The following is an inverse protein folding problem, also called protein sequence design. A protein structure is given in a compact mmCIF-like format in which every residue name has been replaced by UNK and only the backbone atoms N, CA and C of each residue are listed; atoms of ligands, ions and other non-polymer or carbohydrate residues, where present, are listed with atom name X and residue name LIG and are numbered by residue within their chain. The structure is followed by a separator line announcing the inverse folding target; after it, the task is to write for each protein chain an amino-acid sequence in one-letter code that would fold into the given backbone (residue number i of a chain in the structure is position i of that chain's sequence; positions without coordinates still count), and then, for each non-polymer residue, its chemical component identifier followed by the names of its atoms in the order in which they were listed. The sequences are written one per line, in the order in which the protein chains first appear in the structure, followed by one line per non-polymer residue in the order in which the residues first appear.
data_IF_971433379793
#
_entry.id   IF_971433379793
#
_cell.length_a   1.000
_cell.length_b   1.000
_cell.length_c   1.000
_cell.angle_alpha   90.00
_cell.angle_beta   90.00
_cell.angle_gamma   90.00
#
_symmetry.space_group_name_H-M   'P 1'
#
loop_
_entity.id
_entity.type
_entity.pdbx_description
1 polymer ?
#
# COMPACT_ATOMS: atom_id res chain seq x y z
N UNK A 1 51.23 3.39 -22.28
CA UNK A 1 50.98 2.11 -22.74
C UNK A 1 50.51 1.02 -22.21
N UNK A 2 51.47 1.09 -20.63
CA UNK A 2 51.41 -0.15 -19.79
C UNK A 2 49.74 0.07 -19.21
N UNK A 3 49.06 0.49 -19.02
CA UNK A 3 47.73 0.48 -17.96
C UNK A 3 46.72 -0.52 -19.25
N UNK A 4 46.79 -0.38 -20.60
CA UNK A 4 45.66 -1.18 -21.18
C UNK A 4 46.08 -2.98 -21.09
N UNK A 5 47.76 -2.87 -20.92
CA UNK A 5 48.03 -4.66 -20.81
C UNK A 5 47.64 -5.46 -19.70
N UNK A 6 47.29 -4.60 -18.71
CA UNK A 6 46.92 -5.30 -17.60
C UNK A 6 45.07 -5.65 -17.38
N UNK A 7 44.82 -4.41 -18.17
CA UNK A 7 43.15 -5.15 -18.02
C UNK A 7 43.32 -6.11 -19.07
N UNK A 8 43.76 -6.23 -20.04
CA UNK A 8 43.66 -7.47 -20.90
C UNK A 8 43.83 -9.08 -20.53
N UNK A 9 44.94 -8.83 -19.58
CA UNK A 9 45.40 -10.20 -18.73
C UNK A 9 44.18 -10.85 -17.97
N UNK A 10 43.39 -9.29 -17.15
CA UNK A 10 42.74 -9.99 -16.03
C UNK A 10 41.54 -10.54 -16.56
N UNK A 11 41.09 -10.23 -18.28
CA UNK A 11 39.65 -10.49 -18.62
C UNK A 11 40.32 -11.82 -19.13
N UNK A 12 41.35 -12.38 -19.80
CA UNK A 12 41.82 -13.49 -19.91
C UNK A 12 41.61 -14.64 -18.50
N UNK A 13 42.07 -14.06 -17.69
CA UNK A 13 41.64 -15.19 -16.45
C UNK A 13 40.80 -15.42 -15.81
N UNK A 14 38.96 -14.55 -16.22
CA UNK A 14 38.22 -14.68 -15.98
C UNK A 14 37.43 -15.74 -16.74
N UNK A 15 37.71 -15.92 -18.32
CA UNK A 15 37.12 -16.60 -18.79
C UNK A 15 37.72 -18.41 -18.79
N UNK A 16 38.70 -18.75 -18.22
CA UNK A 16 39.58 -20.16 -18.08
C UNK A 16 38.13 -20.52 -16.70
N UNK A 17 37.16 -20.57 -15.60
CA UNK A 17 36.74 -20.86 -14.66
C UNK A 17 35.14 -21.66 -14.77
N UNK A 18 35.21 -20.79 -16.21
CA UNK A 18 33.59 -21.75 -16.57
C UNK A 18 33.66 -23.19 -17.47
N UNK A 19 34.22 -24.26 -16.57
CA UNK A 19 34.36 -25.64 -16.74
C UNK A 19 33.37 -26.16 -16.27
N UNK A 20 31.86 -25.68 -15.41
CA UNK A 20 30.92 -26.87 -14.26
C UNK A 20 30.92 -27.28 -14.95
N UNK A 21 31.03 -29.13 -15.10
CA UNK A 21 30.50 -29.92 -15.71
C UNK A 21 29.13 -30.34 -14.96
N UNK A 22 28.02 -29.76 -15.35
CA UNK A 22 27.21 -30.37 -14.87
C UNK A 22 26.55 -31.79 -14.81
N UNK A 23 27.04 -32.33 -13.76
CA UNK A 23 26.66 -33.38 -13.13
C UNK A 23 24.88 -34.29 -13.22
N UNK A 24 24.88 -35.08 -14.65
CA UNK A 24 23.10 -35.18 -14.36
C UNK A 24 22.71 -36.39 -14.15
N UNK A 25 22.21 -36.19 -12.92
CA UNK A 25 21.66 -36.72 -11.79
C UNK A 25 20.29 -37.72 -12.46
N UNK A 26 20.49 -38.97 -12.35
CA UNK A 26 19.22 -39.92 -12.81
C UNK A 26 19.00 -40.56 -11.47
N UNK A 27 17.71 -41.56 -11.90
CA UNK A 27 17.02 -42.22 -10.75
C UNK A 27 16.73 -43.85 -11.67
N UNK A 28 16.98 -44.85 -10.81
CA UNK A 28 16.67 -45.81 -11.33
C UNK A 28 15.15 -46.11 -11.39
N UNK A 29 14.50 -46.83 -12.13
CA UNK A 29 12.96 -47.18 -12.41
C UNK A 29 12.26 -47.94 -11.43
N UNK A 30 11.44 -47.73 -11.08
CA UNK A 30 10.81 -48.56 -9.61
C UNK A 30 9.92 -49.33 -9.83
N UNK A 31 10.51 -50.07 -10.98
CA UNK A 31 9.66 -51.51 -11.41
C UNK A 31 10.41 -53.19 -11.07
N UNK A 32 12.20 -52.83 -11.15
CA UNK A 32 12.65 -53.98 -10.84
C UNK A 32 14.26 -53.68 -10.96
N UNK A 33 14.86 -54.56 -9.88
CA UNK A 33 16.15 -54.64 -9.84
C UNK A 33 16.87 -54.92 -11.62
N UNK A 34 17.20 -53.66 -11.55
CA UNK A 34 18.00 -53.47 -13.01
C UNK A 34 19.26 -54.71 -12.81
N UNK A 35 19.86 -55.37 -14.54
CA UNK A 35 20.98 -55.88 -14.07
C UNK A 35 22.30 -54.64 -14.80
N UNK A 36 23.38 -54.61 -14.33
CA UNK A 36 24.38 -53.88 -14.58
C UNK A 36 25.23 -54.57 -15.40
N UNK A 37 25.68 -54.14 -16.49
CA UNK A 37 26.68 -54.22 -17.55
C UNK A 37 27.91 -53.91 -17.44
N UNK A 38 29.37 -54.54 -17.88
CA UNK A 38 30.61 -53.56 -18.04
C UNK A 38 30.67 -52.94 -18.97
N UNK A 39 30.03 -52.94 -20.20
CA UNK A 39 29.88 -52.17 -21.63
C UNK A 39 28.62 -52.09 -21.93
N UNK A 40 28.66 -50.83 -22.64
CA UNK A 40 27.69 -50.53 -23.56
C UNK A 40 26.58 -51.51 -24.83
N UNK A 41 26.08 -52.24 -24.20
CA UNK A 41 25.83 -53.19 -24.80
C UNK A 41 25.07 -54.28 -24.65
N UNK A 42 24.42 -55.75 -24.76
CA UNK A 42 24.09 -56.81 -24.53
C UNK A 42 24.93 -57.76 -24.11
N UNK A 43 25.90 -58.03 -25.27
CA UNK A 43 27.13 -58.83 -25.61
C UNK A 43 28.16 -58.37 -24.60
N UNK A 44 27.88 -57.91 -23.36
CA UNK A 44 28.71 -57.44 -22.01
C UNK A 44 28.45 -58.26 -20.97
N UNK A 45 29.26 -58.61 -20.02
CA UNK A 45 29.13 -59.13 -18.80
C UNK A 45 28.40 -58.27 -18.10
N UNK A 46 27.79 -59.28 -17.59
CA UNK A 46 27.05 -58.50 -15.89
C UNK A 46 27.59 -58.30 -14.87
N UNK A 47 27.39 -57.45 -14.32
CA UNK A 47 28.56 -56.74 -13.14
C UNK A 47 27.82 -56.66 -11.98
N UNK A 48 26.86 -56.79 -11.72
CA UNK A 48 25.94 -56.84 -10.35
C UNK A 48 24.24 -55.92 -10.92
N UNK A 49 23.77 -56.05 -9.84
CA UNK A 49 22.28 -55.69 -9.79
C UNK A 49 22.16 -54.31 -9.07
N UNK A 50 21.60 -53.34 -9.67
CA UNK A 50 20.86 -51.99 -8.74
C UNK A 50 20.04 -52.07 -8.23
N UNK A 51 20.01 -51.14 -7.18
CA UNK A 51 18.78 -51.05 -6.38
C UNK A 51 17.41 -50.57 -7.22
N UNK A 52 15.88 -50.73 -7.72
CA UNK A 52 15.27 -49.96 -8.02
C UNK A 52 14.76 -48.31 -7.02
N UNK A 53 14.53 -47.56 -7.75
CA UNK A 53 15.06 -46.28 -7.09
C UNK A 53 16.26 -45.39 -6.30
N UNK A 54 17.21 -45.83 -6.96
CA UNK A 54 18.59 -45.67 -6.32
C UNK A 54 18.77 -44.20 -7.18
N UNK A 55 19.59 -43.54 -6.63
CA UNK A 55 20.29 -42.27 -7.21
C UNK A 55 21.20 -42.53 -7.93
N UNK A 56 21.60 -42.68 -9.21
CA UNK A 56 22.94 -42.77 -9.58
C UNK A 56 22.77 -41.49 -10.76
N UNK A 57 24.40 -41.48 -10.49
CA UNK A 57 24.77 -40.18 -11.24
C UNK A 57 25.51 -40.75 -12.60
N UNK A 58 24.53 -39.98 -13.99
CA UNK A 58 24.51 -40.62 -15.74
C UNK A 58 26.34 -39.78 -15.86
N UNK A 59 27.29 -40.70 -16.84
CA UNK A 59 28.49 -39.79 -17.20
C UNK A 59 28.48 -40.38 -18.58
N UNK A 60 27.87 -41.13 -19.40
CA UNK A 60 27.82 -40.89 -20.91
C UNK A 60 26.52 -41.76 -21.03
N UNK A 61 26.21 -41.46 -22.48
CA UNK A 61 25.10 -42.23 -23.22
C UNK A 61 25.28 -42.63 -24.35
N UNK A 62 25.02 -43.93 -24.52
CA UNK A 62 25.32 -45.03 -25.96
C UNK A 62 24.02 -44.99 -26.56
N UNK A 63 23.77 -43.95 -27.81
CA UNK A 63 22.36 -44.20 -28.29
C UNK A 63 22.22 -45.35 -29.37
N UNK A 64 23.66 -45.58 -29.61
CA UNK A 64 23.40 -46.86 -30.98
C UNK A 64 23.03 -48.11 -30.12
N UNK A 65 23.05 -48.05 -28.86
CA UNK A 65 22.95 -49.62 -27.64
C UNK A 65 21.88 -49.53 -26.67
N UNK A 66 21.67 -47.96 -26.90
CA UNK A 66 20.63 -47.91 -25.66
C UNK A 66 21.03 -47.89 -24.35
N UNK A 67 22.46 -47.97 -23.65
CA UNK A 67 22.88 -48.16 -22.78
C UNK A 67 23.32 -46.41 -22.09
N UNK A 68 23.15 -46.10 -20.75
CA UNK A 68 23.78 -45.02 -20.20
C UNK A 68 24.99 -45.82 -19.38
N UNK A 69 26.09 -44.86 -19.42
CA UNK A 69 27.10 -45.60 -18.34
C UNK A 69 26.74 -44.68 -17.01
N UNK A 70 26.65 -45.34 -15.68
CA UNK A 70 25.95 -44.50 -14.71
C UNK A 70 27.30 -44.85 -13.33
N UNK A 71 27.06 -44.21 -12.37
CA UNK A 71 28.00 -44.00 -11.46
C UNK A 71 26.88 -44.08 -10.11
N UNK A 72 27.01 -44.97 -9.30
CA UNK A 72 26.56 -45.46 -7.89
C UNK A 72 27.21 -44.55 -7.39
N UNK A 73 26.09 -44.30 -5.88
CA UNK A 73 26.86 -43.89 -4.84
C UNK A 73 28.32 -44.76 -4.08
N UNK A 74 28.61 -45.58 -4.29
CA UNK A 74 29.02 -46.72 -4.15
C UNK A 74 30.88 -46.35 -4.68
N UNK A 75 30.59 -45.63 -5.72
CA UNK A 75 31.70 -45.20 -6.51
C UNK A 75 32.05 -45.85 -7.61
N UNK A 76 30.92 -47.19 -7.93
CA UNK A 76 31.27 -47.95 -8.93
C UNK A 76 30.48 -47.68 -10.58
N UNK A 77 31.56 -47.66 -11.39
CA UNK A 77 31.03 -47.05 -13.04
C UNK A 77 30.00 -48.64 -13.90
N UNK A 78 29.30 -48.63 -13.93
CA UNK A 78 28.72 -49.76 -14.80
C UNK A 78 27.43 -49.06 -16.12
N UNK A 79 26.89 -49.94 -16.75
CA UNK A 79 26.31 -49.81 -17.82
C UNK A 79 25.04 -50.25 -17.57
N UNK A 80 23.92 -49.51 -17.66
CA UNK A 80 22.27 -49.29 -17.14
C UNK A 80 21.44 -49.27 -18.43
N UNK A 81 20.24 -50.27 -19.13
CA UNK A 81 19.66 -49.43 -20.11
C UNK A 81 19.19 -48.55 -20.13
N UNK A 82 19.23 -47.16 -21.12
CA UNK A 82 18.44 -46.15 -20.85
C UNK A 82 17.02 -45.95 -20.26
N UNK A 83 16.13 -46.91 -20.82
CA UNK A 83 14.86 -47.48 -20.76
C UNK A 83 14.89 -47.47 -18.76
N UNK A 84 15.41 -47.75 -18.16
CA UNK A 84 15.76 -48.14 -16.58
C UNK A 84 16.11 -46.70 -16.05
N UNK A 85 16.38 -45.95 -16.38
CA UNK A 85 17.07 -44.34 -15.93
C UNK A 85 15.73 -43.52 -16.23
N UNK A 86 15.04 -43.38 -14.82
CA UNK A 86 14.20 -41.71 -14.85
C UNK A 86 15.04 -41.07 -14.50
N UNK A 87 14.21 -39.61 -15.12
CA UNK A 87 14.94 -38.76 -14.74
C UNK A 87 13.70 -37.80 -13.03
N UNK A 88 12.88 -38.80 -12.64
CA UNK A 88 11.77 -38.84 -11.74
C UNK A 88 12.61 -39.60 -10.57
N UNK A 89 12.48 -39.13 -9.57
CA UNK A 89 12.50 -39.33 -8.30
C UNK A 89 11.42 -40.48 -7.71
N UNK A 90 12.01 -41.72 -7.20
CA UNK A 90 11.33 -43.15 -6.88
C UNK A 90 9.71 -42.38 -6.11
N UNK A 91 8.92 -43.67 -6.28
CA UNK A 91 8.01 -43.62 -5.39
C UNK A 91 7.75 -44.01 -3.99
N UNK A 92 8.70 -44.45 -3.91
CA UNK A 92 9.03 -44.49 -2.39
C UNK A 92 9.67 -43.21 -1.90
N UNK A 93 10.09 -42.26 -2.09
CA UNK A 93 10.26 -41.15 -1.69
C UNK A 93 9.27 -40.43 -1.55
N UNK A 94 8.75 -40.18 -2.89
CA UNK A 94 7.03 -39.37 -3.30
C UNK A 94 6.36 -39.65 -2.14
N UNK A 95 5.90 -40.78 -1.80
CA UNK A 95 4.61 -41.23 -1.05
C UNK A 95 4.25 -40.72 0.53
N UNK A 96 5.84 -40.66 1.61
CA UNK A 96 5.74 -40.01 2.55
C UNK A 96 5.40 -38.41 2.34
N UNK A 97 6.29 -37.88 1.52
CA UNK A 97 5.78 -36.32 1.26
C UNK A 97 4.72 -36.34 0.52
N UNK A 98 4.40 -36.77 -0.08
CA UNK A 98 2.34 -36.86 -0.41
C UNK A 98 1.57 -36.81 0.73
N UNK A 99 1.82 -37.89 1.14
CA UNK A 99 1.39 -38.09 2.52
C UNK A 99 1.67 -36.92 3.86
N UNK A 100 2.25 -36.25 3.68
CA UNK A 100 2.76 -34.97 4.60
C UNK A 100 2.30 -33.64 3.81
N UNK A 101 2.35 -33.85 2.87
CA UNK A 101 1.56 -32.41 2.30
C UNK A 101 0.34 -32.60 2.12
N UNK A 102 -0.54 -33.60 1.92
CA UNK A 102 -2.16 -34.05 2.52
C UNK A 102 -2.46 -33.80 3.67
N UNK A 103 -1.61 -33.76 4.76
CA UNK A 103 -2.06 -34.15 6.18
C UNK A 103 -1.56 -32.23 6.33
N UNK A 104 -0.78 -31.48 6.23
CA UNK A 104 -0.33 -29.96 5.68
C UNK A 104 -1.80 -29.22 5.11
N UNK A 105 -1.65 -29.84 4.14
CA UNK A 105 -3.04 -29.11 3.37
C UNK A 105 -4.63 -28.99 4.28
N UNK A 106 -5.06 -30.68 4.58
CA UNK A 106 -5.56 -30.83 5.39
C UNK A 106 -6.47 -30.30 6.94
N UNK A 107 -5.14 -29.92 7.31
CA UNK A 107 -4.70 -28.99 8.78
C UNK A 107 -5.05 -27.79 8.29
N UNK A 108 -4.64 -26.92 7.15
CA UNK A 108 -5.20 -25.97 6.86
C UNK A 108 -6.28 -25.29 6.49
N UNK A 109 -6.88 -26.35 5.48
CA UNK A 109 -8.54 -26.34 5.55
C UNK A 109 -8.89 -26.16 6.54
N UNK A 110 -8.94 -26.88 7.53
CA UNK A 110 -9.94 -27.07 9.06
C UNK A 110 -9.80 -26.03 9.68
N UNK A 111 -8.23 -25.09 9.64
CA UNK A 111 -8.17 -23.79 10.47
C UNK A 111 -8.33 -22.59 9.34
N UNK A 112 -8.72 -23.01 7.96
CA UNK A 112 -9.31 -21.70 7.22
C UNK A 112 -10.48 -21.65 7.85
N UNK A 113 -11.76 -22.48 8.22
CA UNK A 113 -13.16 -22.52 8.67
C UNK A 113 -12.94 -21.05 10.11
N UNK A 114 -12.29 -21.44 10.81
CA UNK A 114 -12.56 -21.10 12.11
C UNK A 114 -11.60 -19.51 12.14
N UNK A 115 -10.92 -19.30 11.05
CA UNK A 115 -10.31 -17.72 10.63
C UNK A 115 -11.45 -17.20 9.95
N UNK A 116 -11.74 -17.51 9.41
CA UNK A 116 -12.75 -16.99 8.41
C UNK A 116 -14.14 -16.36 8.88
N UNK A 117 -14.66 -17.42 10.23
CA UNK A 117 -15.50 -17.31 11.07
C UNK A 117 -15.49 -15.78 11.90
N UNK A 118 -14.12 -16.13 12.92
CA UNK A 118 -13.80 -15.17 13.49
C UNK A 118 -13.84 -13.45 12.52
N UNK A 119 -12.68 -13.98 11.29
CA UNK A 119 -12.74 -12.57 10.88
C UNK A 119 -14.31 -11.77 10.43
N UNK A 120 -15.16 -13.07 10.08
CA UNK A 120 -16.45 -12.44 9.36
C UNK A 120 -17.41 -11.93 10.65
N UNK A 121 -17.15 -12.53 12.65
CA UNK A 121 -18.01 -11.76 13.36
C UNK A 121 -17.02 -10.58 13.61
N UNK A 122 -15.44 -10.57 13.49
CA UNK A 122 -14.81 -9.18 13.85
C UNK A 122 -15.28 -7.96 12.72
N UNK A 123 -15.57 -7.99 10.91
CA UNK A 123 -15.76 -7.29 10.26
C UNK A 123 -17.20 -6.82 10.58
N UNK A 124 -18.22 -7.69 10.98
CA UNK A 124 -19.53 -7.92 11.29
C UNK A 124 -19.36 -6.44 12.52
N UNK A 125 -18.85 -6.42 13.36
CA UNK A 125 -18.55 -5.60 14.58
C UNK A 125 -18.17 -4.34 14.54
N UNK A 126 -17.07 -4.17 13.37
CA UNK A 126 -16.63 -3.31 13.09
C UNK A 126 -17.55 -2.45 11.87
N UNK A 127 -18.14 -2.80 11.66
CA UNK A 127 -19.49 -2.47 10.77
C UNK A 127 -20.32 -1.91 11.51
N UNK A 128 -21.12 -2.85 12.26
CA UNK A 128 -22.16 -1.95 13.16
C UNK A 128 -21.44 -0.92 14.31
N UNK A 129 -20.09 -1.04 15.01
CA UNK A 129 -19.12 0.20 15.66
C UNK A 129 -19.17 0.98 14.82
N UNK A 130 -18.86 0.97 13.26
CA UNK A 130 -18.50 2.13 12.50
C UNK A 130 -19.96 2.85 11.81
N UNK A 131 -21.34 2.68 11.90
CA UNK A 131 -22.40 2.97 11.82
C UNK A 131 -22.89 3.49 12.70
N UNK A 132 -22.41 3.03 14.32
CA UNK A 132 -23.04 4.00 15.23
C UNK A 132 -22.22 4.86 15.40
N UNK A 133 -21.02 4.95 15.02
CA UNK A 133 -19.92 6.78 15.22
C UNK A 133 -20.91 7.23 13.78
N UNK A 134 -20.61 6.83 12.49
CA UNK A 134 -21.51 7.94 11.51
C UNK A 134 -22.56 8.19 11.99
N UNK A 135 -23.54 7.07 12.51
CA UNK A 135 -24.94 8.23 12.88
C UNK A 135 -24.66 9.66 14.37
N UNK A 136 -23.73 9.11 14.99
CA UNK A 136 -23.26 10.32 16.07
C UNK A 136 -22.80 11.68 15.69
N UNK A 137 -21.88 11.03 14.87
CA UNK A 137 -21.14 12.47 13.91
C UNK A 137 -21.82 13.17 13.06
N UNK A 138 -23.24 12.69 12.23
CA UNK A 138 -24.32 13.22 11.65
C UNK A 138 -25.27 14.00 12.99
N UNK A 139 -25.32 12.98 13.52
CA UNK A 139 -26.33 14.17 14.74
C UNK A 139 -25.64 15.20 15.16
N UNK A 140 -24.70 14.92 15.70
CA UNK A 140 -23.46 16.22 16.17
C UNK A 140 -23.18 17.27 15.41
N UNK A 141 -23.00 17.32 13.72
CA UNK A 141 -23.39 17.80 12.66
C UNK A 141 -24.28 18.59 12.45
N UNK A 142 -25.19 17.67 12.96
CA UNK A 142 -26.80 18.59 12.85
C UNK A 142 -27.41 19.58 13.83
N UNK A 143 -26.34 18.90 15.27
CA UNK A 143 -26.56 19.94 16.07
C UNK A 143 -25.92 21.45 15.92
N UNK A 144 -24.90 21.37 15.26
CA UNK A 144 -23.77 21.99 15.55
C UNK A 144 -24.13 23.54 14.13
N UNK A 145 -25.00 22.62 12.98
CA UNK A 145 -25.32 23.37 11.94
C UNK A 145 -26.35 24.37 12.78
N UNK A 146 -27.93 24.25 13.72
CA UNK A 146 -28.50 24.43 14.16
C UNK A 146 -28.13 25.36 14.97
N UNK A 147 -27.16 25.18 15.98
CA UNK A 147 -26.01 26.17 16.91
C UNK A 147 -25.71 27.44 16.08
N UNK A 148 -24.83 27.10 14.91
CA UNK A 148 -24.45 28.07 14.01
C UNK A 148 -25.65 29.15 13.35
N UNK A 149 -26.76 28.45 13.19
CA UNK A 149 -28.00 29.16 12.69
C UNK A 149 -28.46 30.03 13.78
N UNK A 150 -28.58 29.36 14.81
CA UNK A 150 -29.17 30.20 15.84
C UNK A 150 -28.14 31.38 16.93
N UNK A 151 -26.58 31.15 16.60
CA UNK A 151 -25.89 32.20 16.89
C UNK A 151 -25.75 33.40 15.62
N UNK A 152 -25.83 33.14 14.29
CA UNK A 152 -26.19 33.68 13.37
C UNK A 152 -27.35 34.72 13.65
N UNK A 153 -28.34 34.10 13.90
CA UNK A 153 -29.65 34.52 14.22
C UNK A 153 -29.60 36.01 14.82
N UNK A 154 -28.61 35.10 16.30
CA UNK A 154 -28.59 36.27 17.67
C UNK A 154 -27.67 37.41 17.48
N UNK A 155 -26.47 37.26 16.47
CA UNK A 155 -25.25 37.95 16.04
C UNK A 155 -26.58 39.73 14.78
N UNK A 156 -26.44 38.64 14.21
CA UNK A 156 -27.78 39.60 13.29
C UNK A 156 -29.13 40.60 14.03
N UNK A 157 -29.47 39.57 15.02
CA UNK A 157 -30.48 40.79 15.91
C UNK A 157 -30.11 41.39 17.01
N UNK A 158 -29.03 41.37 17.41
CA UNK A 158 -27.65 42.04 18.58
C UNK A 158 -27.64 43.55 17.23
N UNK A 159 -26.86 42.87 16.14
CA UNK A 159 -26.94 44.22 15.26
C UNK A 159 -28.06 45.47 14.38
N UNK A 160 -29.24 44.47 14.51
CA UNK A 160 -30.37 45.77 14.63
C UNK A 160 -31.17 46.16 15.34
N UNK A 161 -30.24 45.55 16.75
CA UNK A 161 -30.81 46.43 17.92
C UNK A 161 -29.40 47.52 17.89
N UNK A 162 -28.34 47.16 17.75
CA UNK A 162 -27.71 48.55 17.53
C UNK A 162 -28.45 49.42 16.32
N UNK A 163 -28.04 49.09 15.29
CA UNK A 163 -28.88 50.30 14.31
C UNK A 163 -29.99 50.59 14.37
N UNK A 164 -31.06 50.24 15.64
CA UNK A 164 -32.38 50.71 15.70
C UNK A 164 -31.96 51.75 16.88
N UNK A 165 -30.88 51.39 18.16
CA UNK A 165 -30.60 52.64 19.04
C UNK A 165 -29.60 53.55 18.67
N UNK A 166 -29.17 53.42 17.20
CA UNK A 166 -28.00 54.30 16.96
C UNK A 166 -29.03 55.16 16.12
N UNK A 167 -29.72 54.52 15.41
CA UNK A 167 -31.25 55.55 14.81
C UNK A 167 -32.26 56.74 15.69
N UNK A 168 -32.04 56.09 17.24
CA UNK A 168 -32.70 56.80 17.73
C UNK A 168 -31.99 57.87 18.57
N UNK A 169 -30.58 58.05 18.78
CA UNK A 169 -29.76 58.75 19.23
C UNK A 169 -29.53 59.72 17.84
N UNK A 170 -29.50 59.46 16.90
CA UNK A 170 -29.18 60.25 15.71
C UNK A 170 -30.41 61.19 16.04
N UNK A 171 -31.70 60.61 15.92
CA UNK A 171 -32.80 61.59 16.27
C UNK A 171 -32.95 62.46 17.26
N UNK A 172 -32.51 62.26 18.25
CA UNK A 172 -32.56 63.20 19.78
C UNK A 172 -31.81 64.16 19.53
N UNK A 173 -30.21 63.94 18.85
CA UNK A 173 -29.18 65.16 18.57
C UNK A 173 -29.44 66.32 17.18
N UNK A 174 -29.83 65.38 16.20
CA UNK A 174 -30.80 65.92 15.04
C UNK A 174 -32.04 67.20 15.78
N UNK A 175 -33.07 66.33 16.46
CA UNK A 175 -33.84 67.30 17.12
C UNK A 175 -33.53 68.42 17.80
N UNK A 176 -32.66 67.87 18.52
CA UNK A 176 -31.57 69.16 19.43
C UNK A 176 -30.69 70.10 18.53
N UNK A 177 -30.44 69.89 17.82
CA UNK A 177 -29.68 70.20 17.04
C UNK A 177 -30.44 71.71 15.94
N UNK A 178 -31.65 71.12 15.62
CA UNK A 178 -32.92 71.69 14.49
C UNK A 178 -32.94 72.67 15.36
N UNK A 179 -33.70 72.33 16.41
CA UNK A 179 -34.34 72.82 17.60
C UNK A 179 -33.73 74.69 17.94
N UNK A 180 -32.35 74.36 18.20
CA UNK A 180 -31.61 75.67 18.81
C UNK A 180 -31.18 76.42 17.53
N UNK A 181 -31.05 76.00 16.19
CA UNK A 181 -30.93 76.45 15.51
C UNK A 181 -31.59 77.49 14.72
N UNK A 182 -33.61 76.49 15.25
CA UNK A 182 -34.52 77.34 14.49
C UNK A 182 -35.21 78.84 15.96
N UNK A 183 -34.56 78.19 16.13
CA UNK A 183 -34.51 79.26 18.29
C UNK A 183 -33.58 80.56 17.78
N UNK A 184 -31.98 80.33 17.35
CA UNK A 184 -31.14 81.00 17.03
C UNK A 184 -31.74 81.63 15.87
N UNK A 185 -31.96 81.43 14.76
CA UNK A 185 -32.45 82.10 13.30
C UNK A 185 -33.80 82.92 13.79
N UNK A 186 -34.56 82.38 14.57
CA UNK A 186 -35.62 83.83 14.90
C UNK A 186 -35.05 84.60 15.78
N UNK A 187 -34.26 84.44 16.52
CA UNK A 187 -33.50 85.42 17.94
C UNK A 187 -32.66 86.47 16.92
N UNK A 188 -32.64 85.98 15.70
CA UNK A 188 -30.87 86.67 15.06
C UNK A 188 -31.77 87.40 14.20
N UNK A 189 -33.39 87.07 13.73
CA UNK A 189 -33.96 87.91 12.59
C UNK A 189 -34.80 88.86 13.52
N UNK A 190 -35.08 89.03 14.51
CA UNK A 190 -36.15 89.69 16.01
C UNK A 190 -35.55 90.65 16.32
N UNK A 191 -33.95 90.38 16.30
CA UNK A 191 -33.04 91.52 17.31
C UNK A 191 -32.56 92.52 16.65
N UNK A 192 -31.78 91.86 15.45
CA UNK A 192 -31.73 93.91 14.64
C UNK A 192 -32.81 94.29 14.53
N UNK A 193 -34.17 94.03 14.64
CA UNK A 193 -34.90 94.83 14.44
C UNK A 193 -35.87 95.42 15.40
N UNK A 194 -35.48 95.45 17.00
CA UNK A 194 -35.69 95.79 17.84
C UNK A 194 -34.48 97.00 18.37
N UNK A 195 -33.14 96.47 18.23
CA UNK A 195 -32.15 97.16 18.36
C UNK A 195 -31.75 98.70 17.74
N UNK A 196 -31.96 99.74 18.00
CA UNK A 196 -31.91 101.01 17.42
C UNK A 196 -30.50 101.36 16.94
N UNK A 197 -30.44 101.29 15.38
CA UNK A 197 -29.00 101.65 15.05
C UNK A 197 -28.14 102.78 15.34
N UNK A 198 -26.69 102.86 15.68
CA UNK A 198 -25.97 103.55 16.14
C UNK A 198 -25.44 103.64 14.55
N UNK A 199 -25.73 105.55 13.81
CA UNK A 199 -25.00 106.01 12.98
C UNK A 199 -23.76 106.23 13.23
N UNK A 200 -22.78 105.76 12.70
CA UNK A 200 -21.03 105.69 12.10
C UNK A 200 -21.34 107.11 11.00
N UNK A 201 -20.87 108.43 11.85
CA UNK A 201 -20.92 109.96 10.91
C UNK A 201 -19.41 109.20 10.60
N UNK A 202 -19.02 109.47 9.03
CA UNK A 202 -18.02 109.40 8.14
C UNK A 202 -18.00 111.46 8.03
N UNK A 203 -17.12 111.77 8.06
CA UNK A 203 -16.44 112.71 7.70
C UNK A 203 -15.41 113.45 8.31
N UNK A 204 -14.26 113.98 8.09
CA UNK A 204 -13.57 114.96 8.21
C UNK A 204 -13.96 116.25 7.15
N UNK A 205 -13.69 117.50 7.92
CA UNK A 205 -12.83 117.75 6.76
C UNK A 205 -12.85 119.72 7.52
N UNK A 206 -11.63 120.45 8.35
CA UNK A 206 -11.14 121.31 8.62
C UNK A 206 -11.79 122.39 9.86
#
# INVERSE_FOLDING_TARGET
MLKLRLIGLTLLAFSAATAVHAEEKRYVSDELNTWVRSGPGDNYRLVGTVNAGEEVTLLQTNTETNYGQVRDSSGRTSWIPLKELSTVPSLRTRVPDLENQVKTLTDKLNNIDGTWNQRTAEMQQKVAQSDSVINGLKEENQKLKNELIVAQKKVNAANLQLDDKQRTIIMQWFMYGGGVLGVGLVLGLVLPHLIPSRKRKDRWMN
#
